data_IF_809599668412
#
_entry.id   IF_809599668412
#
_cell.length_a   1.000
_cell.length_b   1.000
_cell.length_c   1.000
_cell.angle_alpha   90.00
_cell.angle_beta   90.00
_cell.angle_gamma   90.00
#
_symmetry.space_group_name_H-M   'P 1'
#
loop_
_entity.id
_entity.type
_entity.pdbx_description
1 polymer ?
#
# COMPACT_ATOMS: atom_id res chain seq x y z
N UNK A 1 18.96 -16.58 11.89
CA UNK A 1 18.88 -15.56 10.77
C UNK A 1 17.56 -15.05 11.38
N UNK A 2 17.28 -13.58 11.26
CA UNK A 2 15.89 -13.12 12.02
C UNK A 2 15.43 -12.91 10.56
N UNK A 3 14.12 -13.68 10.42
CA UNK A 3 13.71 -13.35 8.70
C UNK A 3 13.46 -11.92 8.65
N UNK A 4 13.30 -10.97 8.00
CA UNK A 4 13.72 -10.03 7.32
C UNK A 4 11.99 -9.42 6.92
N UNK A 5 11.20 -9.77 8.22
CA UNK A 5 9.90 -9.24 7.85
C UNK A 5 9.58 -7.48 8.05
N UNK A 6 9.66 -6.90 7.17
CA UNK A 6 9.26 -5.39 7.01
C UNK A 6 6.97 -5.42 6.51
N UNK A 7 6.91 -4.53 7.46
CA UNK A 7 5.79 -3.76 7.21
C UNK A 7 5.33 -2.73 7.69
N UNK A 8 4.57 -1.96 6.65
CA UNK A 8 5.10 -0.59 6.12
C UNK A 8 3.86 -0.44 4.91
N UNK A 9 3.21 1.12 4.99
CA UNK A 9 2.22 1.24 4.25
C UNK A 9 2.84 1.16 2.57
N UNK A 10 1.58 0.25 2.41
CA UNK A 10 1.95 0.27 0.37
C UNK A 10 2.69 1.10 -0.31
N UNK A 11 2.05 2.24 -0.20
CA UNK A 11 2.44 3.94 -0.74
C UNK A 11 2.27 4.50 0.10
N UNK A 12 3.36 5.57 -0.35
CA UNK A 12 3.24 7.17 0.76
C UNK A 12 2.25 7.68 1.17
N UNK A 13 1.15 8.40 -0.06
CA UNK A 13 0.15 8.75 0.01
C UNK A 13 -1.51 7.98 -0.54
N UNK A 14 -2.24 8.51 0.18
CA UNK A 14 -3.73 8.07 -0.49
C UNK A 14 -4.14 8.25 -2.61
N UNK A 15 -4.86 7.62 -3.00
CA UNK A 15 -5.28 7.73 -4.28
C UNK A 15 -5.42 9.28 -4.56
N UNK A 16 -4.66 10.07 -5.46
CA UNK A 16 -4.60 11.11 -5.97
C UNK A 16 -5.48 11.72 -6.56
N UNK A 17 -5.93 13.03 -6.81
CA UNK A 17 -7.11 13.38 -7.94
C UNK A 17 -6.34 13.74 -9.46
N UNK A 18 -6.92 12.59 -9.99
CA UNK A 18 -7.23 12.52 -11.37
C UNK A 18 -6.59 13.99 -11.85
N UNK A 19 -7.01 15.31 -11.81
CA UNK A 19 -7.14 16.42 -12.25
C UNK A 19 -6.06 17.19 -11.87
N UNK A 20 -4.91 16.54 -10.49
CA UNK A 20 -4.06 16.84 -10.22
C UNK A 20 -3.06 15.81 -9.87
N UNK A 21 -2.39 15.04 -10.67
CA UNK A 21 -1.65 14.20 -10.79
C UNK A 21 -0.05 14.53 -10.11
N UNK A 22 0.07 15.25 -9.02
CA UNK A 22 1.22 15.79 -8.48
C UNK A 22 1.42 15.76 -6.63
N UNK A 23 2.43 14.85 -6.34
CA UNK A 23 2.18 14.91 -4.56
C UNK A 23 3.93 16.27 -4.62
N UNK A 24 3.69 17.23 -3.85
CA UNK A 24 4.53 17.78 -3.21
C UNK A 24 5.04 17.57 -2.07
N UNK A 25 6.20 16.92 -1.64
CA UNK A 25 6.70 16.97 -0.20
C UNK A 25 7.02 17.81 0.77
N UNK A 26 7.14 17.84 2.21
CA UNK A 26 7.38 18.58 2.69
C UNK A 26 8.50 19.33 2.42
N UNK A 27 9.76 18.83 2.14
CA UNK A 27 10.76 19.80 1.50
C UNK A 27 10.51 20.07 0.10
N UNK A 28 9.45 20.75 0.02
CA UNK A 28 9.33 21.22 -1.35
C UNK A 28 9.30 20.63 -2.81
N UNK A 29 9.65 19.32 -2.60
CA UNK A 29 9.91 18.47 -4.06
C UNK A 29 8.56 18.02 -4.04
N UNK A 30 8.52 18.27 -5.42
CA UNK A 30 7.06 17.69 -6.52
C UNK A 30 7.89 16.30 -7.60
N UNK A 31 6.58 15.52 -7.39
CA UNK A 31 6.91 14.21 -8.04
C UNK A 31 5.73 13.77 -9.10
N UNK A 32 5.85 13.30 -10.07
CA UNK A 32 5.26 12.83 -10.78
C UNK A 32 4.09 11.63 -10.45
N UNK A 33 3.03 11.07 -10.29
CA UNK A 33 2.56 9.65 -9.56
C UNK A 33 2.84 8.64 -9.27
N UNK A 34 3.85 8.10 -10.80
CA UNK A 34 4.62 7.20 -10.25
C UNK A 34 5.81 7.38 -9.69
N UNK A 35 6.64 8.22 -9.40
CA UNK A 35 7.72 8.18 -8.50
C UNK A 35 6.99 8.38 -7.13
N UNK A 36 6.17 8.97 -7.01
CA UNK A 36 5.86 8.98 -5.56
C UNK A 36 5.25 7.73 -5.37
N UNK A 37 4.14 6.94 -6.33
CA UNK A 37 3.82 5.58 -5.57
C UNK A 37 4.82 4.60 -5.52
N UNK A 38 5.88 4.54 -6.04
CA UNK A 38 6.81 3.57 -5.87
C UNK A 38 7.67 3.05 -5.03
N UNK A 39 8.14 4.54 -4.38
CA UNK A 39 9.15 5.02 -3.70
C UNK A 39 8.99 3.63 -2.53
N UNK A 40 7.99 3.43 -2.11
CA UNK A 40 7.91 1.71 -1.20
C UNK A 40 8.10 0.48 -1.36
N UNK A 41 7.50 0.15 -2.49
CA UNK A 41 7.68 -0.88 -3.50
C UNK A 41 8.76 -0.91 -3.94
N UNK A 42 9.53 -0.17 -4.61
CA UNK A 42 10.97 -0.33 -5.05
C UNK A 42 11.97 -1.10 -4.89
N UNK A 43 12.34 -0.99 -3.47
CA UNK A 43 13.02 -1.93 -2.44
C UNK A 43 13.11 -3.10 -2.08
N UNK A 44 11.43 -3.52 -2.63
CA UNK A 44 11.43 -5.38 -2.71
C UNK A 44 11.68 -5.31 -4.13
N UNK A 45 10.97 -4.96 -5.32
CA UNK A 45 11.30 -5.23 -6.66
C UNK A 45 12.92 -5.65 -6.92
N UNK A 46 13.82 -4.54 -6.05
CA UNK A 46 15.37 -4.12 -6.69
C UNK A 46 16.20 -5.00 -5.81
N UNK A 47 15.61 -5.23 -4.59
CA UNK A 47 15.95 -6.55 -3.55
C UNK A 47 15.80 -8.48 -4.19
N UNK A 48 14.68 -8.60 -5.17
CA UNK A 48 14.18 -9.45 -5.72
C UNK A 48 13.38 -10.20 -4.33
N UNK A 49 12.72 -9.62 -3.77
CA UNK A 49 11.94 -9.99 -2.14
C UNK A 49 10.77 -10.23 -2.56
N UNK A 50 9.94 -11.04 -1.91
CA UNK A 50 8.77 -11.41 -2.06
C UNK A 50 8.03 -10.40 -1.03
N UNK A 51 6.40 -9.84 -1.49
CA UNK A 51 6.00 -8.72 -1.16
C UNK A 51 4.66 -8.25 -1.42
N UNK A 52 3.47 -8.23 -0.17
CA UNK A 52 1.85 -8.64 -0.34
C UNK A 52 1.68 -7.21 0.17
N UNK A 53 0.79 -7.02 -1.18
CA UNK A 53 -0.11 -5.47 -0.31
C UNK A 53 -1.69 -6.35 0.22
N UNK A 54 -2.17 -5.90 1.29
CA UNK A 54 -3.66 -6.57 2.11
C UNK A 54 -4.06 -5.04 2.49
N UNK A 55 -5.76 -5.10 2.19
CA UNK A 55 -5.98 -3.91 2.37
C UNK A 55 -5.98 -3.21 4.11
N UNK A 56 -5.88 -2.45 4.57
CA UNK A 56 -5.75 -1.82 6.29
C UNK A 56 -6.43 -0.70 6.74
N UNK A 57 -7.32 -0.26 5.92
CA UNK A 57 -8.37 0.68 6.22
C UNK A 57 -8.89 1.85 4.82
N UNK A 58 -9.21 2.42 5.27
CA UNK A 58 -9.32 3.84 4.97
C UNK A 58 -8.84 5.05 5.63
N UNK A 59 -8.68 6.26 4.77
CA UNK A 59 -8.38 7.66 4.88
C UNK A 59 -9.62 8.30 5.13
N UNK A 60 -9.50 9.60 6.30
CA UNK A 60 -10.89 9.90 6.49
C UNK A 60 -12.30 10.45 5.50
N UNK A 61 -11.12 10.73 3.95
CA UNK A 61 -12.03 10.87 2.91
C UNK A 61 -12.47 9.22 2.51
N UNK A 62 -12.63 8.52 2.89
CA UNK A 62 -12.68 6.89 2.69
C UNK A 62 -11.81 6.65 1.44
N UNK A 63 -10.70 6.91 0.57
CA UNK A 63 -10.09 6.02 0.05
C UNK A 63 -9.25 5.01 0.54
N UNK A 64 -9.12 3.85 0.06
CA UNK A 64 -8.50 2.38 0.27
C UNK A 64 -7.23 2.68 1.07
N UNK A 65 -6.46 2.08 2.41
CA UNK A 65 -5.15 2.20 2.41
C UNK A 65 -5.12 0.62 2.62
N UNK A 66 -3.33 0.46 1.63
CA UNK A 66 -2.84 -1.46 1.82
C UNK A 66 -1.14 -0.80 3.21
N UNK A 67 -1.61 -1.95 3.42
CA UNK A 67 -0.36 -2.43 3.89
C UNK A 67 0.71 -3.42 3.85
N UNK A 68 1.52 -3.77 2.90
CA UNK A 68 2.51 -4.20 2.46
C UNK A 68 3.31 -4.64 3.61
N UNK A 69 3.37 -6.25 3.25
CA UNK A 69 4.48 -7.36 3.63
C UNK A 69 5.79 -7.91 3.49
N UNK A 70 6.70 -7.56 3.47
CA UNK A 70 7.74 -7.83 2.57
C UNK A 70 8.26 -9.25 3.36
N UNK A 71 8.70 -10.45 3.02
CA UNK A 71 9.49 -11.66 2.72
C UNK A 71 11.02 -11.70 2.69
N UNK A 72 11.54 -12.62 3.37
CA UNK A 72 12.72 -12.91 2.13
C UNK A 72 12.94 -13.53 1.34
N UNK A 73 14.36 -14.15 0.92
CA UNK A 73 14.31 -14.61 -0.34
C UNK A 73 13.68 -15.65 -0.37
N UNK A 74 12.76 -16.71 -1.63
CA UNK A 74 12.12 -17.41 -1.64
C UNK A 74 11.16 -17.54 0.02
N UNK A 75 10.36 -16.71 0.20
CA UNK A 75 9.67 -16.66 2.03
C UNK A 75 8.23 -16.07 1.07
N UNK A 76 7.78 -16.73 0.04
CA UNK A 76 6.46 -16.59 -0.46
C UNK A 76 5.51 -17.21 0.68
N UNK A 77 5.70 -18.52 0.72
CA UNK A 77 4.69 -18.96 1.85
C UNK A 77 4.80 -18.46 3.23
N UNK A 78 6.13 -17.48 3.84
CA UNK A 78 5.54 -17.05 4.98
C UNK A 78 4.52 -15.73 4.76
N UNK A 79 5.10 -14.84 3.26
CA UNK A 79 3.88 -13.45 3.00
C UNK A 79 2.67 -13.93 2.65
N UNK A 80 2.59 -15.10 2.59
CA UNK A 80 0.96 -15.40 1.90
C UNK A 80 0.23 -16.15 3.09
N UNK A 81 1.12 -17.17 4.38
CA UNK A 81 0.23 -16.98 5.50
C UNK A 81 0.23 -15.41 6.59
N UNK A 82 0.78 -14.85 6.21
CA UNK A 82 0.72 -13.48 6.99
C UNK A 82 -0.37 -13.08 6.49
N UNK A 83 -0.65 -12.79 5.18
CA UNK A 83 -1.66 -12.22 4.32
C UNK A 83 -3.47 -13.40 5.06
N UNK A 84 -3.08 -14.29 4.89
CA UNK A 84 -4.29 -15.08 4.90
C UNK A 84 -5.00 -15.27 6.45
N UNK A 85 -3.54 -15.58 7.50
CA UNK A 85 -4.35 -14.66 9.02
C UNK A 85 -4.87 -13.28 9.21
N UNK A 86 -4.23 -12.61 8.28
CA UNK A 86 -4.71 -11.22 8.33
C UNK A 86 -6.04 -11.25 7.98
N UNK A 87 -6.41 -11.32 6.44
CA UNK A 87 -7.55 -11.90 6.04
C UNK A 87 -8.81 -12.38 6.48
N UNK A 88 -8.53 -13.82 7.94
CA UNK A 88 -9.04 -14.41 8.66
C UNK A 88 -9.20 -13.21 10.11
N UNK A 89 -8.86 -12.68 9.99
CA UNK A 89 -8.97 -12.29 11.76
C UNK A 89 -8.94 -10.57 11.40
N UNK A 90 -9.73 -10.06 10.17
CA UNK A 90 -9.77 -8.98 9.60
C UNK A 90 -11.51 -8.85 9.11
N UNK A 91 -12.53 -8.15 9.57
CA UNK A 91 -13.54 -8.26 9.39
C UNK A 91 -13.78 -7.28 8.20
N UNK A 92 -13.35 -7.73 6.96
CA UNK A 92 -13.19 -7.01 6.10
C UNK A 92 -15.10 -6.66 5.27
N UNK A 93 -15.24 -5.43 4.82
CA UNK A 93 -16.61 -5.23 4.14
C UNK A 93 -16.58 -6.03 2.40
N UNK A 94 -17.57 -6.43 2.49
CA UNK A 94 -17.38 -7.26 1.02
C UNK A 94 -17.03 -6.30 0.39
N UNK A 95 -15.47 -6.59 -0.76
CA UNK A 95 -15.05 -5.69 -1.34
C UNK A 95 -15.79 -5.47 -2.78
N UNK A 96 -16.23 -4.83 -3.99
CA UNK A 96 -15.70 -3.31 -3.52
C UNK A 96 -16.80 -2.63 -2.63
N UNK A 97 -15.80 -1.73 -1.41
CA UNK A 97 -16.52 -0.64 -1.40
C UNK A 97 -16.69 0.20 -2.02
N UNK A 98 -18.51 0.45 -2.38
CA UNK A 98 -18.64 1.13 -3.49
C UNK A 98 -17.69 2.87 -3.53
N UNK A 99 -17.37 3.07 -4.11
CA UNK A 99 -16.42 4.07 -4.37
C UNK A 99 -17.29 5.46 -5.25
N UNK A 100 -17.53 6.28 -4.30
CA UNK A 100 -18.29 7.29 -4.99
C UNK A 100 -17.37 8.34 -5.64
N UNK A 101 -16.81 8.51 -6.99
CA UNK A 101 -16.09 9.64 -7.09
C UNK A 101 -16.20 11.11 -6.78
N UNK A 102 -17.48 11.44 -6.17
CA UNK A 102 -17.96 12.57 -6.02
C UNK A 102 -17.62 13.03 -4.14
N UNK A 103 -17.50 11.82 -3.39
CA UNK A 103 -17.04 11.77 -1.75
C UNK A 103 -16.11 12.32 -2.00
N UNK A 104 -14.83 12.28 -2.35
CA UNK A 104 -13.42 12.89 -2.81
C UNK A 104 -13.88 14.33 -2.61
N UNK A 105 -13.44 14.94 -1.46
CA UNK A 105 -13.14 16.14 -1.55
C UNK A 105 -11.90 17.23 -2.89
N UNK A 106 -12.07 17.60 -3.62
CA UNK A 106 -11.45 18.82 -4.76
C UNK A 106 -10.54 19.67 -3.20
#
# INVERSE_FOLDING_TARGET
>A
MQPFELTLPTVPVAAMDAGKPEVTWPDGVTEDPVQAYIRYSAPANLAGLPALSVPCGFTAAGLPIGLQVVGGPFDEATVLRVGHAYQSAADWPSWPPRFDPRAVPA
#
